data_IF_767190895217
#
_entry.id   IF_767190895217
#
_cell.length_a   1.000
_cell.length_b   1.000
_cell.length_c   1.000
_cell.angle_alpha   90.00
_cell.angle_beta   90.00
_cell.angle_gamma   90.00
#
_symmetry.space_group_name_H-M   'P 1'
#
loop_
_entity.id
_entity.type
_entity.pdbx_description
1 polymer ?
#
# COMPACT_ATOMS: atom_id res chain seq x y z
N UNK A 1 21.29 5.77 -16.84
CA UNK A 1 20.06 7.00 -16.94
C UNK A 1 20.65 7.66 -17.87
N UNK A 2 19.74 7.84 -19.01
CA UNK A 2 19.70 8.40 -20.57
C UNK A 2 19.81 10.04 -19.38
N UNK A 3 21.02 10.95 -20.94
CA UNK A 3 21.18 11.69 -19.93
C UNK A 3 19.96 13.32 -20.40
N UNK A 4 19.46 13.84 -19.61
CA UNK A 4 18.81 14.47 -20.02
C UNK A 4 18.27 15.43 -20.90
N UNK A 5 19.76 15.95 -21.13
CA UNK A 5 20.01 16.71 -22.46
C UNK A 5 19.79 16.45 -23.88
N UNK A 6 20.05 15.00 -24.18
CA UNK A 6 20.11 13.93 -25.05
C UNK A 6 18.78 13.77 -25.44
N UNK A 7 17.66 13.84 -24.16
CA UNK A 7 16.31 13.12 -24.27
C UNK A 7 15.70 14.65 -24.90
N UNK A 8 16.09 15.87 -24.41
CA UNK A 8 15.52 16.97 -25.15
C UNK A 8 15.79 17.27 -26.59
N UNK A 9 17.52 17.18 -26.82
CA UNK A 9 17.75 16.89 -28.31
C UNK A 9 18.54 18.46 -27.85
N UNK A 10 19.02 18.90 -26.54
CA UNK A 10 19.85 20.00 -26.55
C UNK A 10 21.16 19.97 -26.14
N UNK A 11 22.09 20.81 -25.84
CA UNK A 11 23.36 20.98 -25.66
C UNK A 11 23.33 21.00 -24.51
N UNK A 12 24.40 20.07 -23.22
CA UNK A 12 24.24 20.51 -22.25
C UNK A 12 24.12 22.08 -21.75
N UNK A 13 24.99 22.86 -22.48
CA UNK A 13 25.01 24.43 -22.49
C UNK A 13 24.37 25.04 -22.90
N UNK A 14 22.77 24.45 -22.80
CA UNK A 14 21.93 25.23 -23.47
C UNK A 14 21.21 26.13 -22.38
N UNK A 15 20.74 27.19 -22.73
CA UNK A 15 20.03 27.83 -22.00
C UNK A 15 18.18 27.85 -21.86
N UNK A 16 18.27 28.32 -20.45
CA UNK A 16 16.73 27.91 -19.97
C UNK A 16 15.78 28.18 -20.63
N UNK A 17 15.97 29.35 -21.71
CA UNK A 17 15.03 29.23 -23.08
C UNK A 17 15.49 28.34 -24.08
N UNK A 18 15.75 27.86 -24.34
CA UNK A 18 16.40 26.51 -25.23
C UNK A 18 15.99 25.60 -25.14
N UNK A 19 16.01 24.90 -23.01
CA UNK A 19 15.58 23.96 -22.58
C UNK A 19 14.17 23.82 -22.69
N UNK A 20 13.25 24.84 -22.85
CA UNK A 20 11.83 25.26 -23.00
C UNK A 20 11.45 25.19 -24.32
N UNK A 21 12.03 25.59 -25.11
CA UNK A 21 11.58 25.95 -26.14
C UNK A 21 11.61 24.62 -27.20
N UNK A 22 12.86 24.00 -26.59
CA UNK A 22 12.90 21.93 -27.23
C UNK A 22 11.78 20.99 -26.57
N UNK A 23 11.65 21.75 -25.17
CA UNK A 23 10.79 21.06 -24.96
C UNK A 23 8.83 21.06 -24.70
N UNK A 24 8.63 22.21 -25.80
CA UNK A 24 7.88 23.14 -26.32
C UNK A 24 7.53 22.17 -27.38
N UNK A 25 8.44 22.09 -27.83
CA UNK A 25 8.67 21.46 -29.51
C UNK A 25 8.18 19.72 -29.28
N UNK A 26 8.79 19.36 -28.35
CA UNK A 26 8.36 17.74 -27.71
C UNK A 26 7.26 17.66 -27.19
N UNK A 27 6.56 18.18 -26.43
CA UNK A 27 5.54 18.51 -25.83
C UNK A 27 4.28 18.53 -27.04
N UNK A 28 4.39 19.22 -27.87
CA UNK A 28 3.58 19.86 -29.01
C UNK A 28 3.60 18.13 -30.17
N UNK A 29 4.71 17.74 -29.99
CA UNK A 29 4.44 16.46 -31.17
C UNK A 29 4.26 14.99 -30.32
N UNK A 30 4.48 14.76 -28.86
CA UNK A 30 3.76 14.43 -28.33
C UNK A 30 2.17 13.71 -27.41
N UNK A 31 1.77 15.06 -28.05
CA UNK A 31 0.62 15.54 -27.18
C UNK A 31 -0.29 14.35 -27.36
N UNK A 32 -0.94 13.51 -25.99
CA UNK A 32 -2.60 13.05 -26.43
C UNK A 32 -3.42 13.49 -27.02
N UNK A 33 -3.88 14.63 -27.36
CA UNK A 33 -4.91 15.06 -28.50
C UNK A 33 -4.47 14.79 -29.59
N UNK A 34 -2.88 15.36 -29.94
CA UNK A 34 -2.91 14.79 -31.65
C UNK A 34 -2.26 13.31 -31.83
N UNK A 35 -2.02 12.39 -31.19
CA UNK A 35 -1.37 11.25 -30.72
C UNK A 35 -2.42 10.28 -29.93
N UNK A 36 -3.62 10.55 -30.21
CA UNK A 36 -4.63 9.41 -29.34
C UNK A 36 -4.45 7.62 -29.44
N UNK A 37 -4.15 6.76 -28.24
CA UNK A 37 -3.85 5.96 -28.12
C UNK A 37 -2.68 5.21 -28.19
N UNK A 38 -1.65 6.03 -28.90
CA UNK A 38 0.09 5.23 -29.06
C UNK A 38 0.54 5.40 -28.09
N UNK A 39 0.85 4.46 -27.42
CA UNK A 39 1.40 4.24 -26.05
C UNK A 39 2.74 4.69 -26.40
N UNK A 40 3.92 4.80 -27.64
CA UNK A 40 4.68 5.23 -27.86
C UNK A 40 5.19 6.29 -27.78
N UNK A 41 4.24 7.57 -27.90
CA UNK A 41 4.26 8.56 -27.83
C UNK A 41 4.14 8.62 -26.64
N UNK A 42 3.19 8.42 -25.78
CA UNK A 42 2.78 8.44 -24.06
C UNK A 42 4.39 8.42 -23.58
N UNK A 43 4.52 7.24 -23.63
CA UNK A 43 6.13 6.48 -23.54
C UNK A 43 7.32 7.86 -23.09
N UNK A 44 7.59 8.19 -24.62
CA UNK A 44 8.37 9.44 -24.76
C UNK A 44 7.83 10.33 -24.41
N UNK A 45 7.08 10.88 -24.21
CA UNK A 45 6.26 12.00 -23.27
C UNK A 45 6.71 12.01 -21.88
N UNK A 46 6.40 10.54 -21.52
CA UNK A 46 6.77 10.73 -19.76
C UNK A 46 8.54 10.82 -19.79
N UNK A 47 9.06 10.56 -20.40
CA UNK A 47 10.86 10.72 -21.01
C UNK A 47 11.47 12.07 -20.98
N UNK A 48 10.56 13.01 -21.73
CA UNK A 48 10.35 14.55 -22.08
C UNK A 48 10.47 14.93 -21.03
N UNK A 49 9.19 14.83 -19.96
CA UNK A 49 8.86 15.78 -18.98
C UNK A 49 9.68 15.14 -17.63
N UNK A 50 10.39 14.02 -17.37
CA UNK A 50 11.00 13.49 -16.49
C UNK A 50 13.01 14.54 -16.74
N UNK A 51 13.43 14.80 -17.81
CA UNK A 51 14.45 15.20 -18.62
C UNK A 51 14.26 16.52 -18.54
N UNK A 52 13.03 17.45 -18.40
CA UNK A 52 12.79 18.60 -18.34
C UNK A 52 12.71 19.04 -17.00
N UNK A 53 12.08 18.41 -15.93
CA UNK A 53 12.30 18.28 -14.19
C UNK A 53 13.55 18.21 -13.70
N UNK A 54 14.44 17.15 -14.23
CA UNK A 54 15.40 16.83 -14.05
C UNK A 54 17.14 18.35 -14.31
N UNK A 55 16.43 18.63 -15.65
CA UNK A 55 17.51 19.90 -16.00
C UNK A 55 16.87 21.23 -14.41
N UNK A 56 15.37 21.20 -14.87
CA UNK A 56 14.66 22.62 -14.31
C UNK A 56 15.33 22.60 -12.88
N UNK A 57 15.35 21.31 -12.20
CA UNK A 57 15.61 21.56 -10.40
C UNK A 57 17.42 21.22 -10.02
N UNK A 58 18.35 21.73 -11.66
CA UNK A 58 19.62 21.63 -11.53
C UNK A 58 20.24 20.40 -10.81
N UNK A 59 19.40 19.21 -10.71
CA UNK A 59 19.48 18.03 -10.74
C UNK A 59 20.71 17.38 -11.94
N UNK A 60 20.53 17.81 -13.04
CA UNK A 60 20.89 17.20 -14.62
C UNK A 60 22.21 17.41 -14.41
N UNK A 61 22.90 18.90 -13.77
CA UNK A 61 24.31 19.41 -13.08
C UNK A 61 24.43 19.17 -12.24
N UNK A 62 24.06 19.01 -11.38
CA UNK A 62 24.72 18.14 -10.12
C UNK A 62 25.16 16.49 -10.29
N UNK A 63 24.94 15.90 -11.33
CA UNK A 63 25.37 14.58 -11.77
C UNK A 63 27.00 14.41 -12.16
N UNK A 64 27.18 15.62 -12.54
CA UNK A 64 28.21 15.75 -13.62
C UNK A 64 29.76 16.23 -12.92
N UNK A 65 29.46 16.33 -11.58
CA UNK A 65 30.78 16.72 -10.77
C UNK A 65 31.33 15.98 -9.47
N UNK A 66 30.43 14.59 -8.96
CA UNK A 66 30.99 13.61 -8.55
C UNK A 66 30.24 12.29 -8.62
N UNK A 67 31.02 11.44 -9.16
CA UNK A 67 31.02 10.03 -8.40
C UNK A 67 31.99 9.85 -7.45
N UNK A 68 31.41 9.58 -5.83
CA UNK A 68 31.04 8.61 -5.88
C UNK A 68 29.66 8.12 -3.99
N UNK A 69 29.16 6.69 -4.86
CA UNK A 69 28.90 6.29 -3.37
C UNK A 69 27.51 6.56 -2.53
N UNK A 70 26.39 5.79 -2.05
CA UNK A 70 25.78 5.07 -1.18
C UNK A 70 24.18 6.54 -1.12
N UNK A 71 23.14 5.60 -0.56
CA UNK A 71 21.58 6.40 -0.33
C UNK A 71 21.79 6.71 1.19
N UNK A 72 19.99 6.38 1.31
CA UNK A 72 19.42 6.86 0.97
C UNK A 72 18.09 7.90 1.74
N UNK A 73 17.82 8.67 1.52
CA UNK A 73 16.28 9.26 2.40
C UNK A 73 15.64 10.98 1.63
N UNK A 74 14.32 10.58 0.83
CA UNK A 74 13.16 11.02 1.89
C UNK A 74 13.00 12.48 2.15
N UNK A 75 11.95 12.96 1.61
CA UNK A 75 10.84 14.30 1.62
C UNK A 75 11.84 15.38 2.57
N UNK A 76 10.77 16.44 2.36
CA UNK A 76 9.76 16.92 1.77
C UNK A 76 9.88 18.61 1.95
N UNK A 77 9.93 19.29 0.72
CA UNK A 77 10.03 20.69 0.87
C UNK A 77 9.04 21.07 -0.26
N UNK A 78 7.89 21.67 0.35
CA UNK A 78 7.42 22.97 -0.50
C UNK A 78 7.68 24.10 0.00
N UNK A 79 7.99 25.53 -1.42
CA UNK A 79 8.09 27.00 -0.81
C UNK A 79 8.65 27.81 -1.83
N UNK A 80 7.69 28.23 -2.44
CA UNK A 80 7.44 29.65 -2.62
C UNK A 80 8.21 30.12 -3.86
N UNK A 81 7.36 30.65 -5.02
CA UNK A 81 7.59 31.16 -6.38
C UNK A 81 6.97 32.02 -7.14
N UNK A 82 6.93 33.10 -6.12
CA UNK A 82 5.94 34.47 -6.68
C UNK A 82 6.14 35.33 -8.10
N UNK A 83 5.15 34.65 -8.67
CA UNK A 83 4.88 35.56 -10.35
C UNK A 83 3.99 35.18 -11.52
N UNK A 84 2.76 36.42 -10.97
CA UNK A 84 1.66 35.84 -11.56
C UNK A 84 1.91 35.55 -13.24
N UNK A 85 1.39 34.02 -13.08
CA UNK A 85 1.02 33.61 -14.97
C UNK A 85 1.05 32.74 -14.98
N UNK A 86 -0.64 32.34 -15.61
CA UNK A 86 -1.36 31.26 -16.02
C UNK A 86 -0.62 30.23 -16.25
N UNK A 87 0.24 29.16 -14.97
CA UNK A 87 0.83 28.02 -15.64
C UNK A 87 -0.17 27.14 -16.55
N UNK A 88 0.24 26.55 -17.33
CA UNK A 88 -1.14 26.04 -18.50
C UNK A 88 -0.83 24.40 -17.79
N UNK A 89 0.27 24.28 -16.74
CA UNK A 89 0.48 22.56 -15.73
C UNK A 89 -0.32 22.65 -14.90
N UNK A 90 -1.25 23.87 -14.50
CA UNK A 90 -1.99 23.22 -13.15
C UNK A 90 -3.63 22.86 -13.71
N UNK A 91 -3.85 23.39 -14.98
CA UNK A 91 -4.92 22.48 -15.68
C UNK A 91 -4.34 20.61 -15.85
N UNK A 92 -3.05 20.71 -16.40
CA UNK A 92 -2.52 19.45 -16.78
C UNK A 92 -2.39 18.58 -15.81
N UNK A 93 -1.24 19.24 -14.44
CA UNK A 93 -1.18 18.37 -13.15
C UNK A 93 -2.55 17.98 -12.37
N UNK A 94 -3.77 19.35 -12.14
CA UNK A 94 -4.92 18.37 -11.84
C UNK A 94 -5.23 17.49 -12.15
N UNK A 95 -5.57 17.87 -13.83
CA UNK A 95 -6.39 16.47 -14.55
C UNK A 95 -5.28 14.75 -14.48
N UNK A 96 -4.27 15.22 -14.19
CA UNK A 96 -3.17 13.79 -14.30
C UNK A 96 -3.50 13.45 -12.81
N UNK A 97 -3.44 14.39 -11.86
CA UNK A 97 -3.38 13.69 -10.45
C UNK A 97 -5.36 13.11 -10.08
N UNK A 98 -6.10 13.64 -10.50
CA UNK A 98 -7.35 13.37 -10.67
C UNK A 98 -7.55 12.00 -11.82
N UNK A 99 -6.68 11.90 -13.31
CA UNK A 99 -6.56 10.73 -13.32
C UNK A 99 -6.15 9.59 -12.15
N UNK A 100 -5.25 9.60 -11.64
CA UNK A 100 -4.57 8.82 -10.46
C UNK A 100 -5.80 8.64 -9.76
N UNK A 101 -6.08 9.65 -9.36
CA UNK A 101 -7.36 9.64 -8.28
C UNK A 101 -8.85 9.25 -8.92
N UNK A 102 -8.39 8.93 -10.24
CA UNK A 102 -10.01 8.24 -10.57
C UNK A 102 -9.19 7.25 -10.98
N UNK A 103 -7.95 6.24 -10.82
CA UNK A 103 -7.27 4.89 -10.63
C UNK A 103 -7.72 4.64 -9.16
N UNK A 104 -8.22 5.62 -8.15
CA UNK A 104 -8.55 5.57 -6.98
C UNK A 104 -10.35 5.89 -6.76
N UNK A 105 -11.00 5.88 -7.64
CA UNK A 105 -12.28 6.75 -8.07
C UNK A 105 -13.39 5.15 -8.37
N UNK A 106 -12.58 3.58 -8.90
CA UNK A 106 -13.05 2.49 -8.14
C UNK A 106 -14.01 2.32 -7.01
N UNK A 107 -13.53 2.92 -5.90
CA UNK A 107 -14.09 3.26 -4.87
C UNK A 107 -14.47 4.46 -4.25
N UNK A 108 -15.91 5.10 -5.10
CA UNK A 108 -16.98 5.88 -4.90
C UNK A 108 -17.86 4.98 -4.06
N UNK A 109 -17.70 3.91 -3.31
CA UNK A 109 -18.07 3.08 -2.58
C UNK A 109 -18.12 3.82 -1.06
N UNK A 110 -19.09 3.41 0.07
CA UNK A 110 -19.87 4.06 1.03
C UNK A 110 -18.70 3.75 2.11
N UNK A 111 -17.68 3.45 1.91
CA UNK A 111 -16.43 3.05 2.56
C UNK A 111 -15.55 4.47 3.27
N UNK A 112 -15.86 5.21 2.85
CA UNK A 112 -14.88 6.43 2.64
C UNK A 112 -14.85 6.84 4.18
N UNK A 113 -16.26 6.70 4.98
CA UNK A 113 -15.99 7.29 6.32
C UNK A 113 -15.16 6.45 7.34
N UNK A 114 -15.23 4.94 7.11
CA UNK A 114 -14.85 3.77 7.55
C UNK A 114 -13.45 4.11 7.42
N UNK A 115 -12.81 4.57 5.95
CA UNK A 115 -11.72 4.20 6.35
C UNK A 115 -10.64 5.57 7.07
N UNK A 116 -11.60 6.67 7.05
CA UNK A 116 -11.04 7.78 7.94
C UNK A 116 -11.40 7.29 8.88
N UNK A 117 -11.96 6.30 9.32
CA UNK A 117 -12.33 6.28 11.29
C UNK A 117 -10.71 4.82 11.23
N UNK A 118 -10.80 3.63 10.17
CA UNK A 118 -9.72 2.92 10.37
C UNK A 118 -8.27 4.12 10.27
N UNK A 119 -7.62 4.81 9.87
CA UNK A 119 -6.65 6.01 9.67
C UNK A 119 -6.57 6.74 11.25
N UNK A 120 -7.72 6.71 11.89
CA UNK A 120 -7.77 7.20 13.01
C UNK A 120 -7.52 6.37 13.97
N UNK A 121 -7.54 4.82 14.23
CA UNK A 121 -7.44 4.13 14.87
C UNK A 121 -8.64 4.22 15.37
N UNK A 122 -9.96 5.03 15.21
CA UNK A 122 -11.06 4.74 15.65
C UNK A 122 -11.85 3.35 15.20
N UNK A 123 -11.35 2.02 15.24
CA UNK A 123 -12.34 0.68 15.00
C UNK A 123 -13.36 1.07 15.51
N UNK A 124 -13.90 1.38 16.45
CA UNK A 124 -15.40 0.97 17.03
C UNK A 124 -16.66 1.72 16.13
N UNK A 125 -16.12 2.58 16.07
CA UNK A 125 -16.70 4.33 14.89
C UNK A 125 -16.93 3.31 12.99
N UNK A 126 -15.80 2.53 12.63
CA UNK A 126 -15.74 2.12 11.74
C UNK A 126 -16.33 1.12 11.33
N UNK A 127 -16.71 0.11 12.86
CA UNK A 127 -17.44 -0.80 12.31
C UNK A 127 -18.80 -0.68 13.00
N UNK A 128 -19.18 0.69 13.73
CA UNK A 128 -20.60 1.21 13.66
C UNK A 128 -21.02 1.78 12.01
N UNK A 129 -20.00 2.48 11.18
CA UNK A 129 -20.44 3.22 10.30
C UNK A 129 -20.47 1.65 9.12
N UNK A 130 -19.88 0.70 9.06
CA UNK A 130 -20.09 -0.19 8.50
C UNK A 130 -21.27 -1.14 8.77
N UNK A 131 -22.10 -1.40 9.78
CA UNK A 131 -23.32 -2.13 10.20
C UNK A 131 -24.13 -1.20 9.93
N UNK A 132 -24.24 0.14 9.23
CA UNK A 132 -25.22 1.26 8.48
C UNK A 132 -25.43 0.12 7.15
N UNK A 133 -24.72 -0.45 6.89
CA UNK A 133 -24.25 -0.36 5.07
C UNK A 133 -24.76 -1.53 4.70
N UNK A 134 -25.62 -1.81 4.12
CA UNK A 134 -26.49 -2.82 3.70
C UNK A 134 -26.21 -3.84 2.76
N UNK A 135 -25.21 -3.42 1.82
CA UNK A 135 -24.66 -4.53 1.36
C UNK A 135 -23.42 -5.07 1.78
N UNK A 136 -22.72 -6.12 2.01
CA UNK A 136 -21.98 -6.84 2.10
C UNK A 136 -20.74 -6.92 1.07
N UNK A 137 -20.33 -6.30 0.71
CA UNK A 137 -19.09 -6.57 -0.85
C UNK A 137 -17.63 -7.33 -0.30
N UNK A 138 -17.00 -7.73 -0.87
CA UNK A 138 -15.75 -8.66 -0.79
C UNK A 138 -15.18 -6.81 0.65
N UNK A 139 -14.92 -5.98 0.06
CA UNK A 139 -14.16 -4.62 0.52
C UNK A 139 -15.03 -4.40 2.26
N UNK A 140 -16.14 -4.78 2.52
CA UNK A 140 -16.95 -4.66 3.56
C UNK A 140 -16.53 -5.76 4.28
N UNK A 141 -16.35 -6.79 3.93
CA UNK A 141 -15.38 -7.97 4.61
C UNK A 141 -14.29 -7.73 5.72
N UNK A 142 -13.42 -7.28 4.16
CA UNK A 142 -12.33 -6.48 4.65
C UNK A 142 -11.89 -5.76 5.50
N UNK A 143 -12.34 -5.10 5.70
CA UNK A 143 -12.73 -3.44 6.44
C UNK A 143 -13.38 -3.94 8.03
N UNK A 144 -14.11 -4.69 7.84
CA UNK A 144 -14.25 -5.66 9.01
C UNK A 144 -14.00 -6.19 9.91
N UNK A 145 -13.13 -7.34 9.07
CA UNK A 145 -11.93 -8.16 9.68
C UNK A 145 -11.07 -7.42 9.90
N UNK A 146 -9.96 -6.06 9.30
CA UNK A 146 -9.12 -5.48 9.96
C UNK A 146 -9.61 -4.39 10.92
N UNK A 147 -10.35 -4.01 11.49
CA UNK A 147 -11.01 -3.63 12.39
C UNK A 147 -11.62 -4.35 13.73
N UNK A 148 -11.90 -5.43 13.69
CA UNK A 148 -12.02 -6.62 14.54
C UNK A 148 -10.51 -7.07 14.87
N UNK A 149 -9.63 -7.28 13.56
CA UNK A 149 -8.44 -7.38 14.38
C UNK A 149 -7.60 -6.13 15.41
N UNK A 150 -7.77 -5.45 15.21
CA UNK A 150 -7.04 -4.22 15.76
C UNK A 150 -7.46 -4.21 17.01
N UNK A 151 -9.10 -4.60 17.10
CA UNK A 151 -9.83 -4.31 18.32
C UNK A 151 -9.60 -5.41 19.31
N UNK A 152 -9.07 -7.10 18.33
CA UNK A 152 -7.87 -7.76 19.02
C UNK A 152 -9.79 -9.11 19.19
N UNK A 153 -10.89 -8.69 18.58
CA UNK A 153 -11.24 -10.01 17.99
C UNK A 153 -11.09 -10.91 16.63
N UNK A 154 -10.26 -11.58 17.35
CA UNK A 154 -9.64 -12.04 16.29
C UNK A 154 -10.46 -13.67 15.51
N UNK A 155 -11.49 -13.96 15.87
CA UNK A 155 -12.44 -15.06 15.55
C UNK A 155 -13.04 -14.23 14.35
N UNK A 156 -13.64 -13.30 14.35
CA UNK A 156 -14.37 -12.81 13.84
C UNK A 156 -13.52 -12.00 12.95
N UNK A 157 -12.21 -11.58 12.91
CA UNK A 157 -11.31 -10.79 12.07
C UNK A 157 -11.24 -12.27 10.94
N UNK A 158 -10.79 -13.29 11.37
CA UNK A 158 -10.56 -14.46 10.54
C UNK A 158 -11.65 -15.28 9.50
N UNK A 159 -12.59 -14.77 10.51
CA UNK A 159 -14.50 -15.24 9.64
C UNK A 159 -14.09 -14.08 8.23
N UNK A 160 -14.05 -12.67 8.83
CA UNK A 160 -14.81 -12.03 7.63
C UNK A 160 -13.65 -11.87 6.73
N UNK A 161 -12.39 -12.20 7.05
CA UNK A 161 -11.06 -12.27 6.12
C UNK A 161 -10.92 -12.83 5.07
N UNK A 162 -11.45 -14.27 5.57
CA UNK A 162 -11.77 -15.61 4.98
C UNK A 162 -12.67 -15.55 3.93
N UNK A 163 -13.91 -14.53 4.12
CA UNK A 163 -15.13 -14.34 3.32
C UNK A 163 -14.53 -13.59 2.44
N UNK A 164 -13.48 -12.27 2.20
CA UNK A 164 -13.15 -11.20 1.73
C UNK A 164 -12.92 -12.10 1.11
N UNK A 165 -11.80 -12.92 1.30
CA UNK A 165 -10.44 -13.77 0.24
C UNK A 165 -11.29 -14.48 -1.06
N UNK A 166 -12.46 -15.26 -0.04
CA UNK A 166 -13.76 -16.12 -0.93
C UNK A 166 -14.01 -15.29 -2.51
N UNK A 167 -14.56 -14.24 -2.12
CA UNK A 167 -15.06 -13.17 -3.06
C UNK A 167 -14.22 -12.74 -4.02
N UNK A 168 -13.17 -12.45 -3.52
CA UNK A 168 -12.10 -11.89 -4.34
C UNK A 168 -10.65 -12.42 -4.29
N UNK A 169 -10.37 -13.66 -4.82
CA UNK A 169 -9.17 -14.61 -4.67
C UNK A 169 -7.56 -13.96 -5.46
N UNK A 170 -8.02 -12.80 -6.14
CA UNK A 170 -7.19 -12.43 -6.68
C UNK A 170 -6.94 -10.73 -6.52
N UNK A 171 -7.30 -10.35 -5.43
CA UNK A 171 -6.83 -9.93 -4.37
C UNK A 171 -5.82 -9.76 -3.72
N UNK A 172 -4.81 -9.24 -3.74
CA UNK A 172 -3.46 -9.97 -3.12
C UNK A 172 -3.17 -9.26 -1.80
N UNK A 173 -4.30 -8.07 -1.36
CA UNK A 173 -4.13 -7.59 -0.14
C UNK A 173 -4.78 -8.53 0.57
N UNK A 174 -6.28 -9.00 0.72
CA UNK A 174 -6.77 -9.67 1.21
C UNK A 174 -6.12 -10.94 2.03
N UNK A 175 -5.72 -11.74 0.96
CA UNK A 175 -4.69 -12.97 1.35
C UNK A 175 -3.85 -12.72 2.09
N UNK A 176 -3.10 -11.45 2.11
CA UNK A 176 -1.87 -10.79 2.55
C UNK A 176 -2.35 -10.47 3.66
N UNK A 177 -3.37 -10.10 4.42
CA UNK A 177 -4.18 -9.70 5.91
C UNK A 177 -4.56 -11.04 5.94
N UNK A 178 -4.82 -11.83 5.54
CA UNK A 178 -5.25 -13.45 6.25
C UNK A 178 -4.06 -13.88 6.48
N UNK A 179 -3.03 -14.30 6.13
CA UNK A 179 -2.24 -14.55 6.39
C UNK A 179 -1.41 -13.84 7.75
N UNK A 180 -1.50 -12.35 7.62
CA UNK A 180 -0.89 -12.00 9.44
C UNK A 180 -1.88 -12.04 9.95
N UNK A 181 -3.47 -12.34 10.23
CA UNK A 181 -4.09 -12.78 11.25
C UNK A 181 -3.90 -14.03 11.45
N UNK A 182 -3.93 -15.04 10.84
CA UNK A 182 -3.58 -16.81 10.77
C UNK A 182 -2.18 -17.09 11.80
N UNK A 183 -1.08 -16.10 11.06
CA UNK A 183 0.11 -16.51 11.57
C UNK A 183 0.02 -15.51 13.23
N UNK A 184 -0.32 -14.98 13.67
CA UNK A 184 -0.90 -14.48 15.12
C UNK A 184 -1.61 -15.02 15.77
N UNK A 185 -2.53 -15.92 15.29
CA UNK A 185 -3.69 -16.89 16.05
C UNK A 185 -3.10 -17.98 16.32
N UNK A 186 -1.74 -18.53 15.88
CA UNK A 186 -1.01 -20.21 16.55
C UNK A 186 0.31 -19.94 17.92
N UNK A 187 0.44 -18.44 17.93
CA UNK A 187 0.46 -17.97 19.21
C UNK A 187 0.19 -17.98 20.54
N UNK A 188 -1.21 -17.75 19.76
CA UNK A 188 -2.02 -17.62 20.94
C UNK A 188 -2.10 -19.11 21.52
N UNK A 189 -2.41 -20.34 20.63
CA UNK A 189 -2.65 -21.45 20.77
C UNK A 189 -1.49 -21.96 21.56
N UNK A 190 -0.58 -22.17 21.15
CA UNK A 190 0.70 -22.44 21.57
C UNK A 190 0.99 -21.96 23.01
N UNK A 191 0.63 -20.68 22.90
CA UNK A 191 0.87 -20.58 24.15
C UNK A 191 -0.01 -20.92 25.56
N UNK A 192 -1.31 -21.16 25.08
CA UNK A 192 -2.59 -21.55 25.62
C UNK A 192 -1.99 -22.85 25.91
N UNK A 193 -1.16 -23.82 25.04
CA UNK A 193 -0.66 -25.38 25.42
C UNK A 193 -0.02 -25.20 26.74
N UNK A 194 0.74 -24.19 26.75
CA UNK A 194 2.13 -24.11 27.46
C UNK A 194 1.70 -23.77 28.93
N UNK A 195 0.39 -22.83 28.90
CA UNK A 195 -0.40 -22.85 30.73
C UNK A 195 -1.97 -23.70 30.43
N UNK A 196 -1.75 -24.56 29.50
CA UNK A 196 -3.10 -25.35 30.22
C UNK A 196 -2.46 -26.73 31.12
N UNK A 197 -3.82 -27.07 31.67
CA UNK A 197 -3.25 -27.81 32.60
C UNK A 197 -2.52 -29.31 31.84
N UNK A 198 -1.75 -29.60 32.33
CA UNK A 198 -0.98 -31.01 32.18
C UNK A 198 -1.70 -31.85 31.91
N UNK A 199 -1.57 -32.95 30.65
CA UNK A 199 -2.43 -33.46 30.47
C UNK A 199 -3.12 -34.68 31.06
N UNK A 200 -4.42 -34.32 32.11
CA UNK A 200 -4.26 -35.02 33.21
C UNK A 200 -4.52 -36.61 33.04
N UNK A 201 -4.53 -37.07 32.08
CA UNK A 201 -4.82 -38.46 31.47
C UNK A 201 -3.44 -39.38 31.32
N UNK A 202 -2.61 -38.27 31.40
CA UNK A 202 -0.96 -39.10 31.79
C UNK A 202 -0.52 -39.19 33.04
N UNK A 203 -1.34 -38.22 33.91
CA UNK A 203 -1.11 -38.40 35.63
C UNK A 203 -2.08 -38.95 36.23
N UNK A 204 -3.73 -39.33 35.43
CA UNK A 204 -3.89 -40.72 36.33
C UNK A 204 -3.61 -41.72 36.02
N UNK A 205 -3.08 -41.78 34.74
CA UNK A 205 -2.35 -43.08 34.44
C UNK A 205 -1.14 -43.97 35.47
N UNK A 206 -0.41 -42.88 35.93
CA UNK A 206 0.54 -42.84 36.69
C UNK A 206 0.26 -42.78 38.04
N UNK A 207 -1.00 -42.29 38.45
CA UNK A 207 -1.51 -42.68 39.84
C UNK A 207 -1.93 -43.53 39.76
N UNK A 208 -3.09 -43.93 38.75
CA UNK A 208 -3.81 -45.04 38.47
C UNK A 208 -2.53 -46.43 39.05
N UNK A 209 -1.76 -46.46 37.93
CA UNK A 209 -0.71 -47.34 38.23
C UNK A 209 -0.17 -47.64 39.82
N UNK A 210 0.39 -46.35 40.27
CA UNK A 210 0.96 -46.74 42.05
C UNK A 210 0.11 -46.62 42.51
N UNK A 211 -1.47 -46.77 42.28
CA UNK A 211 -2.63 -47.04 43.09
C UNK A 211 -2.51 -48.77 43.15
N UNK A 212 -2.76 -48.98 42.03
CA UNK A 212 -2.81 -50.49 41.06
C UNK A 212 -1.27 -51.37 42.00
N UNK A 213 -0.03 -50.61 41.90
CA UNK A 213 0.59 -51.56 42.38
C UNK A 213 0.88 -51.79 43.55
N UNK A 214 0.42 -50.72 44.39
CA UNK A 214 -0.22 -50.85 45.90
C UNK A 214 -0.77 -51.87 46.42
N UNK A 215 -2.16 -51.97 45.74
CA UNK A 215 -2.56 -53.14 45.80
C UNK A 215 -2.69 -54.48 45.73
N UNK A 216 -1.70 -54.66 44.25
CA UNK A 216 -0.77 -56.12 44.22
C UNK A 216 0.50 -56.10 45.03
N UNK A 217 0.96 -55.57 45.72
CA UNK A 217 2.24 -55.61 46.75
C UNK A 217 1.72 -56.08 48.20
N UNK A 218 0.37 -56.12 48.57
CA UNK A 218 -0.48 -55.93 49.82
C UNK A 218 -1.02 -57.79 49.73
N UNK A 219 -0.73 -58.46 48.77
CA UNK A 219 -0.98 -60.09 48.73
C UNK A 219 0.05 -60.69 48.33
N UNK A 220 1.12 -60.63 48.80
CA UNK A 220 2.04 -61.81 49.31
C UNK A 220 2.61 -62.06 50.98
#
# INVERSE_FOLDING_TARGET
MRDPYEVLGVSRDASEQEITAAYRKLAKKYHPDLNPGDASAQKKMAEVNVAYEEIKSGRARYQDYSRPQAGPQQRPYGGYGQYGGFDPFEAFRNSWQQAQQQQQRSSFDGFDPVRRYMNAMRYNEALYALSQMKDRTAEWYYLSAVANFNLGNRVTALNHIDEAVRMAPDNYNYVQTRMQIQGNAQQYTQRSQMFGMPDITSLNTLCMGLCLARLCCRCF
#
